data_IF_672578155112
#
_entry.id   IF_672578155112
#
_cell.length_a   1.000
_cell.length_b   1.000
_cell.length_c   1.000
_cell.angle_alpha   90.00
_cell.angle_beta   90.00
_cell.angle_gamma   90.00
#
_symmetry.space_group_name_H-M   'P 1'
#
loop_
_entity.id
_entity.type
_entity.pdbx_description
1 polymer ?
#
# COMPACT_ATOMS: atom_id res chain seq x y z
N UNK A 1 -4.18 7.49 16.52
CA UNK A 1 -4.87 7.53 17.59
C UNK A 1 -6.47 7.97 16.67
N UNK A 2 -6.26 8.82 15.74
CA UNK A 2 -7.62 9.44 15.52
C UNK A 2 -8.57 8.03 15.20
N UNK A 3 -8.43 6.67 14.27
CA UNK A 3 -9.30 6.20 13.70
C UNK A 3 -9.24 5.72 14.98
N UNK A 4 -8.34 5.10 15.59
CA UNK A 4 -9.27 4.15 16.88
C UNK A 4 -10.09 4.67 18.04
N UNK A 5 -10.10 6.06 17.93
CA UNK A 5 -10.60 6.80 18.91
C UNK A 5 -11.97 7.11 17.89
N UNK A 6 -12.13 7.09 16.94
CA UNK A 6 -13.82 7.81 15.82
C UNK A 6 -14.67 6.80 16.13
N UNK A 7 -15.86 7.45 17.10
CA UNK A 7 -17.05 6.76 17.01
C UNK A 7 -17.74 6.38 15.92
N UNK A 8 -17.56 6.57 14.44
CA UNK A 8 -18.26 5.82 13.47
C UNK A 8 -17.35 4.06 13.08
N UNK A 9 -15.72 4.57 13.07
CA UNK A 9 -15.19 3.26 13.54
C UNK A 9 -15.14 2.42 14.32
N UNK A 10 -14.79 2.83 15.35
CA UNK A 10 -14.46 1.99 16.87
C UNK A 10 -15.29 0.62 16.75
N UNK A 11 -14.51 -0.34 16.37
CA UNK A 11 -14.49 -1.55 16.64
C UNK A 11 -14.52 -2.24 15.00
N UNK A 12 -14.56 -1.52 14.22
CA UNK A 12 -14.92 -2.10 12.63
C UNK A 12 -13.06 -1.75 12.38
N UNK A 13 -12.36 -0.95 12.71
CA UNK A 13 -10.61 -1.27 12.31
C UNK A 13 -9.95 -0.49 13.31
N UNK A 14 -8.92 -1.22 13.64
CA UNK A 14 -7.82 -1.10 14.49
C UNK A 14 -6.44 -0.99 14.12
N UNK A 15 -6.39 0.17 13.97
CA UNK A 15 -4.60 0.69 13.61
C UNK A 15 -3.50 0.28 15.15
N UNK A 16 -2.61 -0.78 14.59
CA UNK A 16 -1.81 -0.38 15.71
C UNK A 16 -0.22 -0.67 15.29
N UNK A 17 0.10 0.49 15.61
CA UNK A 17 2.01 0.25 15.14
C UNK A 17 2.61 0.14 16.52
N UNK A 18 3.38 -1.43 15.49
CA UNK A 18 4.60 -2.19 16.88
C UNK A 18 5.67 -1.55 17.09
N UNK A 19 5.84 -1.20 18.41
CA UNK A 19 6.95 -0.09 18.23
C UNK A 19 8.13 -1.19 18.41
N UNK A 20 9.57 -1.17 18.15
CA UNK A 20 10.56 -1.78 17.82
C UNK A 20 10.59 -3.47 17.27
N UNK A 21 9.81 -3.33 15.71
CA UNK A 21 9.65 -4.32 15.60
C UNK A 21 10.68 -4.88 14.84
N UNK A 22 10.92 -6.04 15.38
CA UNK A 22 12.14 -7.37 15.45
C UNK A 22 12.27 -8.79 15.14
N UNK A 23 12.87 -9.18 14.79
CA UNK A 23 12.74 -10.49 14.05
C UNK A 23 11.86 -11.50 15.24
N UNK A 24 12.12 -11.66 16.13
CA UNK A 24 10.93 -11.95 17.78
C UNK A 24 9.52 -11.75 17.39
N UNK A 25 9.26 -10.55 16.81
CA UNK A 25 7.50 -9.93 16.42
C UNK A 25 7.49 -10.70 15.38
N UNK A 26 8.80 -10.46 13.88
CA UNK A 26 8.01 -10.97 12.76
C UNK A 26 7.55 -12.69 12.66
N UNK A 27 7.92 -13.36 13.70
CA UNK A 27 7.96 -14.90 13.65
C UNK A 27 6.96 -14.64 14.53
N UNK A 28 5.66 -14.04 15.05
CA UNK A 28 4.51 -14.10 15.17
C UNK A 28 3.66 -13.39 14.46
N UNK A 29 3.73 -12.34 13.93
CA UNK A 29 3.11 -11.37 12.88
C UNK A 29 2.97 -12.11 11.93
N UNK A 30 3.86 -12.39 11.19
CA UNK A 30 3.67 -13.04 9.71
C UNK A 30 3.12 -14.10 9.70
N UNK A 31 2.69 -15.45 10.63
CA UNK A 31 1.95 -16.44 10.78
C UNK A 31 0.22 -16.15 10.93
N UNK A 32 0.48 -14.89 11.63
CA UNK A 32 -0.94 -14.69 12.11
C UNK A 32 -1.29 -13.25 11.41
N UNK A 33 -1.14 -12.97 10.13
CA UNK A 33 -1.50 -12.08 9.04
C UNK A 33 -2.13 -12.91 7.71
N UNK A 34 -3.22 -12.50 7.33
CA UNK A 34 -3.94 -13.05 6.50
C UNK A 34 -3.87 -12.35 5.14
N UNK A 35 -3.53 -10.86 4.88
CA UNK A 35 -2.93 -9.95 3.91
C UNK A 35 -1.62 -9.36 4.18
N UNK A 36 -0.83 -9.34 3.44
CA UNK A 36 0.78 -8.52 3.47
C UNK A 36 0.98 -7.33 2.07
N UNK A 37 0.82 -6.10 2.76
CA UNK A 37 1.07 -5.40 1.76
C UNK A 37 2.28 -5.40 1.27
N UNK A 38 2.80 -5.31 -0.22
CA UNK A 38 3.88 -4.91 -1.11
C UNK A 38 4.14 -4.15 -2.29
N UNK A 39 4.57 -2.89 -1.77
CA UNK A 39 3.47 -2.11 -2.25
C UNK A 39 4.92 -0.97 -2.60
N UNK A 40 6.01 -1.24 -2.76
CA UNK A 40 6.92 -0.47 -4.27
C UNK A 40 6.97 -0.39 -4.96
N UNK A 41 7.26 0.69 -5.76
CA UNK A 41 7.08 0.94 -6.71
C UNK A 41 7.48 0.28 -7.90
N UNK A 42 7.39 0.06 -8.92
CA UNK A 42 7.65 -1.19 -10.24
C UNK A 42 9.01 -0.53 -10.60
N UNK A 43 9.92 -1.17 -10.75
CA UNK A 43 11.12 -0.97 -10.58
C UNK A 43 12.20 -0.75 -9.69
N UNK A 44 11.74 -0.51 -8.20
CA UNK A 44 12.36 0.12 -7.24
C UNK A 44 13.05 -0.82 -6.16
N UNK A 45 12.27 -2.18 -6.24
CA UNK A 45 12.48 -3.09 -5.01
C UNK A 45 13.30 -4.02 -6.16
N UNK A 46 14.30 -4.26 -5.55
CA UNK A 46 15.03 -5.55 -6.35
C UNK A 46 14.48 -7.17 -6.17
N UNK A 47 13.88 -7.75 -4.88
CA UNK A 47 13.29 -8.62 -4.43
C UNK A 47 12.48 -8.74 -3.67
N UNK A 48 12.98 -7.72 -3.08
CA UNK A 48 12.42 -8.47 -1.25
C UNK A 48 12.02 -9.75 -0.19
N UNK A 49 12.25 -9.53 0.93
CA UNK A 49 11.81 -10.66 1.30
C UNK A 49 10.87 -10.88 2.41
N UNK A 50 10.55 -9.88 2.41
CA UNK A 50 8.78 -9.77 3.31
C UNK A 50 7.86 -10.52 3.08
N UNK A 51 7.77 -10.41 1.59
CA UNK A 51 6.59 -10.54 0.61
C UNK A 51 6.76 -12.34 0.76
N UNK A 52 7.88 -12.90 0.56
CA UNK A 52 8.14 -14.31 0.20
C UNK A 52 7.92 -14.87 1.81
N UNK A 53 8.42 -14.25 2.66
CA UNK A 53 8.02 -15.00 4.18
C UNK A 53 6.58 -14.91 4.60
N UNK A 54 5.99 -13.66 4.08
CA UNK A 54 4.34 -14.00 4.74
C UNK A 54 3.87 -14.97 3.43
N UNK A 55 4.14 -15.04 2.44
CA UNK A 55 3.34 -15.78 1.46
C UNK A 55 3.42 -17.16 2.24
N UNK A 56 4.42 -17.70 2.55
CA UNK A 56 4.78 -19.19 2.87
C UNK A 56 3.65 -19.50 4.61
N UNK A 57 3.92 -18.18 4.94
CA UNK A 57 2.97 -18.21 6.11
C UNK A 57 1.85 -18.19 5.90
N UNK A 58 1.04 -18.34 4.52
CA UNK A 58 -0.68 -18.16 4.51
C UNK A 58 -1.15 -17.05 4.20
N UNK A 59 -0.34 -15.30 3.90
CA UNK A 59 -0.53 -14.32 3.71
C UNK A 59 -0.56 -14.66 2.62
N UNK A 60 -1.95 -13.75 2.04
CA UNK A 60 -2.23 -13.59 0.65
C UNK A 60 -1.72 -12.12 0.05
N UNK A 61 -0.71 -11.89 -1.02
CA UNK A 61 0.13 -10.93 -1.36
C UNK A 61 -0.98 -8.96 -1.80
N UNK A 62 -1.22 -8.36 -1.35
CA UNK A 62 -1.64 -7.08 -2.20
C UNK A 62 -0.29 -6.37 -2.26
N UNK A 63 -0.14 -6.54 -3.72
CA UNK A 63 1.15 -5.15 -4.24
C UNK A 63 1.25 -5.10 -5.40
N UNK A 64 2.05 -4.51 -6.37
CA UNK A 64 2.65 -3.78 -7.29
C UNK A 64 3.32 -5.01 -7.92
N UNK A 65 3.37 -4.68 -9.20
CA UNK A 65 4.65 -5.91 -10.06
C UNK A 65 6.06 -5.48 -10.10
N UNK A 66 6.45 -5.79 -8.44
CA UNK A 66 8.30 -5.19 -8.37
C UNK A 66 8.82 -6.49 -7.69
N UNK A 67 10.15 -6.55 -7.84
CA UNK A 67 10.74 -7.44 -6.83
C UNK A 67 9.98 -9.05 -6.78
N UNK A 68 10.29 -9.90 -5.99
CA UNK A 68 9.92 -10.98 -5.87
C UNK A 68 8.08 -11.16 -6.27
N UNK A 69 7.26 -9.86 -5.98
CA UNK A 69 6.17 -10.60 -6.49
C UNK A 69 6.29 -10.39 -7.46
N UNK A 70 6.85 -10.42 -8.77
CA UNK A 70 6.54 -10.67 -10.18
C UNK A 70 6.79 -12.13 -10.25
N UNK A 71 7.69 -12.71 -9.76
CA UNK A 71 7.63 -14.58 -9.73
C UNK A 71 6.44 -15.23 -8.65
N UNK A 72 6.56 -14.39 -7.47
CA UNK A 72 5.02 -14.74 -6.61
C UNK A 72 3.85 -14.92 -7.51
N UNK A 73 3.77 -14.07 -8.37
CA UNK A 73 2.48 -13.62 -9.50
C UNK A 73 2.56 -15.02 -10.43
N UNK A 74 4.05 -15.27 -10.97
CA UNK A 74 3.87 -15.78 -12.17
C UNK A 74 3.35 -17.46 -11.73
N UNK A 75 3.97 -17.98 -10.21
CA UNK A 75 3.85 -19.19 -9.87
C UNK A 75 2.74 -19.60 -9.12
N UNK A 76 1.78 -18.34 -8.33
CA UNK A 76 1.04 -18.27 -7.69
C UNK A 76 -0.33 -18.48 -8.19
N UNK A 77 -0.53 -17.43 -9.89
CA UNK A 77 -1.75 -17.41 -10.16
C UNK A 77 -1.89 -15.35 -9.74
N UNK A 78 -2.33 -14.81 -10.70
CA UNK A 78 -2.47 -13.50 -10.72
C UNK A 78 -3.77 -13.40 -9.85
N UNK A 79 -4.53 -14.47 -9.72
CA UNK A 79 -6.05 -14.64 -9.51
C UNK A 79 -5.99 -14.60 -8.06
N UNK A 80 -4.75 -15.45 -7.39
CA UNK A 80 -4.56 -15.50 -5.85
C UNK A 80 -4.19 -14.37 -5.26
N UNK A 81 -3.65 -13.31 -5.92
CA UNK A 81 -2.82 -12.02 -5.62
C UNK A 81 -4.12 -11.13 -5.78
N UNK A 82 -3.61 -9.78 -5.24
CA UNK A 82 -4.66 -8.89 -5.65
C UNK A 82 -2.97 -7.61 -5.99
N UNK A 83 -3.11 -7.55 -7.21
CA UNK A 83 -2.50 -6.78 -8.17
C UNK A 83 -2.48 -5.47 -8.33
N UNK A 84 -2.11 -4.40 -8.02
CA UNK A 84 -2.52 -3.03 -8.68
C UNK A 84 -1.40 -2.48 -8.85
N UNK A 85 -1.09 -1.06 -9.65
CA UNK A 85 -0.13 0.10 -9.95
C UNK A 85 0.26 -0.02 -11.35
N UNK A 86 1.05 1.02 -11.76
CA UNK A 86 1.32 0.76 -13.23
C UNK A 86 2.95 0.23 -13.06
N UNK A 87 3.10 -0.50 -13.92
CA UNK A 87 4.16 -1.44 -14.59
C UNK A 87 5.29 -0.28 -14.58
N UNK A 88 6.68 -0.53 -15.23
CA UNK A 88 7.56 -0.40 -15.05
C UNK A 88 7.71 0.15 -16.73
N UNK A 89 7.08 0.40 -17.73
CA UNK A 89 6.84 0.63 -18.86
C UNK A 89 5.69 1.93 -18.65
N UNK A 90 4.79 1.95 -17.79
CA UNK A 90 4.23 2.68 -18.32
C UNK A 90 4.58 3.81 -17.29
N UNK A 91 5.03 3.65 -15.66
CA UNK A 91 6.44 4.57 -15.06
C UNK A 91 6.87 5.43 -15.76
N UNK A 92 7.77 4.42 -17.07
CA UNK A 92 8.51 5.49 -18.01
C UNK A 92 7.86 6.41 -18.57
N UNK A 93 6.59 6.21 -19.45
CA UNK A 93 5.79 6.98 -20.22
C UNK A 93 5.46 7.80 -19.48
N UNK A 94 4.97 7.49 -17.85
CA UNK A 94 4.32 9.08 -17.36
C UNK A 94 5.96 10.20 -16.73
N UNK A 95 6.75 9.65 -16.21
CA UNK A 95 8.05 10.21 -16.40
C UNK A 95 8.29 11.13 -17.54
N UNK A 96 8.53 10.36 -19.02
CA UNK A 96 8.93 11.20 -20.03
C UNK A 96 7.87 12.13 -20.65
N UNK A 97 6.35 12.17 -20.10
CA UNK A 97 5.33 13.09 -20.69
C UNK A 97 4.89 14.38 -19.73
N UNK A 98 5.89 14.10 -18.34
CA UNK A 98 5.88 15.10 -17.30
C UNK A 98 4.59 14.71 -16.42
N UNK A 99 4.93 14.21 -15.81
CA UNK A 99 4.05 13.65 -14.69
C UNK A 99 3.64 14.66 -13.35
N UNK A 100 2.51 15.37 -13.31
CA UNK A 100 1.89 16.06 -12.53
C UNK A 100 0.89 15.23 -11.21
N UNK A 101 1.29 15.22 -10.66
CA UNK A 101 0.36 14.47 -9.41
C UNK A 101 -1.15 15.08 -9.12
N UNK A 102 -1.00 16.72 -8.91
CA UNK A 102 -2.28 17.04 -9.06
C UNK A 102 -3.34 16.73 -10.30
N UNK A 103 -2.69 16.40 -11.49
CA UNK A 103 -4.06 16.08 -12.16
C UNK A 103 -4.38 14.67 -12.01
N UNK A 104 -4.24 14.44 -10.91
CA UNK A 104 -4.53 12.67 -10.47
C UNK A 104 -5.40 13.10 -9.06
N UNK A 105 -5.66 14.27 -8.69
CA UNK A 105 -6.86 14.91 -7.64
C UNK A 105 -7.82 15.12 -8.17
N UNK A 106 -8.81 14.05 -8.69
CA UNK A 106 -9.51 13.58 -9.72
C UNK A 106 -10.98 14.26 -8.73
N UNK A 107 -11.02 13.96 -7.52
CA UNK A 107 -12.51 14.34 -7.03
C UNK A 107 -12.31 14.95 -5.32
N UNK A 108 -13.48 15.52 -4.73
CA UNK A 108 -13.48 15.80 -3.82
C UNK A 108 -12.89 15.36 -2.04
N UNK A 109 -12.81 14.30 -1.85
CA UNK A 109 -12.41 12.52 -1.69
C UNK A 109 -11.46 13.04 -1.78
N UNK A 110 -10.24 12.72 -2.81
CA UNK A 110 -9.12 12.58 -3.22
C UNK A 110 -8.44 14.25 -2.32
N UNK A 111 -9.02 15.22 -2.51
CA UNK A 111 -8.57 16.66 -2.42
C UNK A 111 -8.77 16.16 -0.36
N UNK A 112 -9.48 16.38 -0.10
CA UNK A 112 -9.52 15.88 1.41
C UNK A 112 -8.58 15.41 2.02
N UNK A 113 -8.63 13.62 1.63
CA UNK A 113 -7.22 13.04 1.83
C UNK A 113 -6.21 13.68 1.39
N UNK A 114 -5.39 14.51 0.75
CA UNK A 114 -4.31 15.24 0.63
C UNK A 114 -4.04 16.20 1.21
N UNK A 115 -5.06 17.07 1.74
CA UNK A 115 -5.30 18.30 2.33
C UNK A 115 -5.10 17.98 3.66
N UNK A 116 -5.59 16.63 4.53
CA UNK A 116 -6.00 16.22 5.54
C UNK A 116 -4.25 16.18 6.34
N UNK A 117 -3.31 16.14 5.93
CA UNK A 117 -2.05 16.45 6.06
C UNK A 117 -1.47 17.73 6.47
N UNK A 118 -2.09 18.70 5.94
CA UNK A 118 -1.83 20.10 6.39
C UNK A 118 -3.07 21.36 6.74
N UNK A 119 -4.38 20.37 6.85
CA UNK A 119 -5.68 21.34 7.48
C UNK A 119 -5.75 21.03 8.84
N UNK A 120 -4.78 20.30 9.80
CA UNK A 120 -5.06 19.97 10.84
C UNK A 120 -5.94 18.76 11.57
N UNK A 121 -6.46 18.02 10.56
CA UNK A 121 -6.66 16.83 10.69
C UNK A 121 -6.13 15.80 11.34
N UNK A 122 -4.94 16.20 11.04
CA UNK A 122 -3.51 15.14 11.94
C UNK A 122 -2.51 16.17 12.48
N UNK A 123 -2.84 15.19 13.47
CA UNK A 123 -1.40 16.38 14.25
C UNK A 123 0.01 15.42 14.16
N UNK A 124 1.28 15.93 14.16
CA UNK A 124 2.17 15.32 14.32
C UNK A 124 3.02 15.95 15.02
N UNK A 125 2.60 16.69 16.20
CA UNK A 125 2.74 17.07 17.48
C UNK A 125 3.65 18.55 17.50
N UNK A 126 4.20 18.64 15.75
CA UNK A 126 4.58 19.94 15.48
C UNK A 126 5.94 19.67 14.90
N UNK A 127 6.26 18.74 14.74
CA UNK A 127 7.46 18.32 14.34
C UNK A 127 7.40 18.53 12.91
N UNK A 128 6.90 18.88 11.87
CA UNK A 128 6.44 19.40 10.76
C UNK A 128 6.39 18.60 9.82
N UNK A 129 6.27 16.91 9.67
CA UNK A 129 6.27 15.95 9.64
C UNK A 129 5.29 15.59 8.36
N UNK A 130 4.17 16.14 8.48
CA UNK A 130 2.93 16.10 7.60
C UNK A 130 2.85 16.87 6.34
N UNK A 131 4.02 18.16 6.98
CA UNK A 131 4.07 19.23 5.75
C UNK A 131 5.00 18.54 4.83
N UNK A 132 5.72 18.28 5.36
CA UNK A 132 7.03 17.52 4.81
C UNK A 132 6.11 16.27 3.92
N UNK A 133 5.77 15.82 4.20
CA UNK A 133 5.10 14.63 3.41
C UNK A 133 4.10 15.51 1.96
N UNK A 134 3.16 16.30 2.72
CA UNK A 134 2.31 16.85 1.59
C UNK A 134 3.34 17.67 0.79
N UNK A 135 4.55 18.36 1.13
CA UNK A 135 5.41 18.91 0.28
C UNK A 135 6.09 17.91 -0.78
N UNK A 136 6.73 16.87 -0.48
CA UNK A 136 7.24 15.48 -1.18
C UNK A 136 6.59 15.44 -2.08
N UNK A 137 4.53 15.18 -1.88
CA UNK A 137 4.08 14.43 -2.66
C UNK A 137 3.32 15.27 -3.76
N UNK A 138 3.47 16.70 -3.21
CA UNK A 138 2.72 18.01 -4.58
C UNK A 138 3.81 19.04 -4.56
N UNK A 139 4.92 18.93 -4.19
CA UNK A 139 5.78 20.10 -4.88
C UNK A 139 7.07 19.70 -5.27
N UNK A 140 7.51 18.16 -4.48
CA UNK A 140 8.48 17.38 -4.35
C UNK A 140 9.83 18.34 -3.67
N UNK A 141 11.06 17.73 -4.12
CA UNK A 141 11.93 19.09 -3.08
C UNK A 141 13.45 18.97 -4.02
N UNK A 142 14.37 19.19 -3.41
CA UNK A 142 15.49 19.49 -4.27
C UNK A 142 16.01 19.06 -4.88
N UNK A 143 16.10 17.63 -4.26
CA UNK A 143 16.73 16.22 -4.77
C UNK A 143 15.48 15.11 -5.26
N UNK A 144 14.30 15.41 -5.48
CA UNK A 144 13.36 14.74 -5.85
C UNK A 144 12.55 15.48 -6.62
N UNK A 145 11.48 14.72 -8.00
CA UNK A 145 10.42 15.35 -8.06
C UNK A 145 8.94 15.24 -7.48
N UNK A 146 7.95 16.18 -7.58
CA UNK A 146 7.08 16.25 -6.79
C UNK A 146 6.38 14.17 -7.34
N UNK A 147 5.62 13.98 -6.05
CA UNK A 147 5.15 12.45 -5.80
C UNK A 147 6.05 11.00 -6.31
N UNK A 148 7.11 11.38 -5.83
CA UNK A 148 8.35 10.50 -6.80
C UNK A 148 7.92 9.10 -6.91
N UNK A 149 7.33 8.61 -6.30
CA UNK A 149 7.17 7.25 -6.17
C UNK A 149 4.95 6.57 -7.00
N UNK A 150 4.43 7.77 -7.60
CA UNK A 150 3.63 7.76 -8.39
C UNK A 150 2.56 7.08 -7.36
N UNK A 151 2.04 8.29 -6.00
CA UNK A 151 1.43 7.28 -4.96
C UNK A 151 -0.17 7.56 -5.08
N UNK A 152 -0.09 9.31 -6.22
CA UNK A 152 -1.58 9.64 -6.60
C UNK A 152 -2.11 8.97 -7.66
N UNK A 153 -1.25 8.41 -8.39
CA UNK A 153 -1.20 7.77 -10.13
C UNK A 153 -1.74 6.59 -9.37
N UNK A 154 -1.55 5.20 -8.65
CA UNK A 154 -1.49 4.16 -8.13
C UNK A 154 -3.00 4.08 -7.21
N UNK A 155 -3.54 5.21 -6.50
CA UNK A 155 -4.58 5.53 -5.30
C UNK A 155 -5.35 4.96 -5.46
N UNK A 156 -6.04 4.97 -6.98
CA UNK A 156 -7.37 4.14 -7.06
C UNK A 156 -7.53 2.65 -6.88
N UNK A 157 -6.45 1.97 -8.11
CA UNK A 157 -6.23 0.67 -7.87
C UNK A 157 -5.58 -0.14 -7.04
N UNK A 158 -4.81 0.31 -5.66
CA UNK A 158 -5.07 0.32 -4.57
C UNK A 158 -6.43 0.15 -3.79
N UNK A 159 -7.25 1.17 -3.84
CA UNK A 159 -8.39 1.07 -3.16
C UNK A 159 -9.38 0.27 -3.65
N UNK A 160 -9.33 -0.04 -5.41
CA UNK A 160 -9.81 -1.27 -5.69
C UNK A 160 -9.76 -2.37 -5.40
N UNK A 161 -8.39 -3.01 -5.19
CA UNK A 161 -7.39 -4.16 -4.93
C UNK A 161 -8.10 -4.11 -2.89
N UNK A 162 -8.10 -3.07 -2.14
CA UNK A 162 -8.46 -3.18 -0.90
C UNK A 162 -9.40 -3.73 -0.65
N UNK A 163 -10.67 -3.14 -1.63
CA UNK A 163 -12.29 -3.20 -1.69
C UNK A 163 -12.45 -4.75 -2.10
N UNK A 164 -11.72 -5.23 -2.95
CA UNK A 164 -11.75 -6.98 -3.29
C UNK A 164 -11.40 -7.75 -2.81
N UNK A 165 -10.25 -7.63 -1.65
CA UNK A 165 -10.23 -8.21 -0.57
C UNK A 165 -11.04 -8.12 0.45
N UNK A 166 -11.75 -7.17 0.75
CA UNK A 166 -12.90 -6.59 2.01
C UNK A 166 -13.72 -7.54 1.13
N UNK A 167 -14.19 -7.93 0.00
CA UNK A 167 -15.15 -9.00 -0.80
C UNK A 167 -15.16 -10.41 -0.52
N UNK A 168 -13.60 -10.54 -0.98
CA UNK A 168 -13.30 -12.17 -1.26
C UNK A 168 -13.24 -12.41 0.07
N UNK A 169 -12.47 -11.66 0.92
CA UNK A 169 -12.45 -11.99 2.56
C UNK A 169 -14.09 -12.89 3.25
N UNK A 170 -14.67 -12.40 2.65
CA UNK A 170 -16.62 -12.93 3.56
C UNK A 170 -16.41 -14.66 2.72
N UNK A 171 -15.52 -14.62 2.13
CA UNK A 171 -16.10 -16.17 1.67
C UNK A 171 -14.57 -16.79 2.25
N UNK A 172 -14.73 -17.04 3.55
CA UNK A 172 -13.32 -17.84 4.11
C UNK A 172 -13.03 -19.13 3.49
N UNK A 173 -13.55 -20.02 2.42
CA UNK A 173 -13.42 -21.02 2.13
C UNK A 173 -12.67 -21.10 0.91
N UNK A 174 -12.78 -19.37 0.25
CA UNK A 174 -12.20 -19.24 -1.23
C UNK A 174 -10.75 -18.33 -0.88
N UNK A 175 -10.89 -17.60 -0.05
CA UNK A 175 -10.04 -16.84 0.31
C UNK A 175 -8.89 -18.21 1.33
N UNK A 176 -9.18 -18.91 1.84
CA UNK A 176 -8.24 -19.88 2.30
C UNK A 176 -7.57 -20.74 1.60
N UNK A 177 -8.82 -21.21 0.31
CA UNK A 177 -8.06 -21.47 -1.02
C UNK A 177 -6.80 -20.90 -1.99
N UNK A 178 -6.97 -19.85 -1.72
CA UNK A 178 -5.82 -18.57 -2.20
C UNK A 178 -4.19 -18.58 -1.30
N UNK A 179 -5.02 -18.41 0.26
CA UNK A 179 -3.75 -18.70 1.27
C UNK A 179 -2.98 -19.74 1.02
N UNK A 180 -3.31 -21.14 0.65
CA UNK A 180 -3.10 -22.43 0.32
C UNK A 180 -2.52 -22.53 -0.97
N UNK A 181 -3.00 -21.75 -1.93
CA UNK A 181 -2.30 -21.98 -3.07
C UNK A 181 -0.95 -20.95 -3.04
N UNK A 182 -0.89 -20.11 -1.77
CA UNK A 182 0.24 -18.88 -1.93
C UNK A 182 0.98 -19.35 -1.12
N UNK A 183 1.10 -20.71 -0.48
CA UNK A 183 1.97 -21.22 0.69
C UNK A 183 2.91 -22.61 -0.63
#
# INVERSE_FOLDING_TARGET
NLINNDPDIKGKIKVVYIENYRVTLAEIIMPASDVSEQISIAGKEASGTGNMKFMINGAVTIGTMDGANIEIVELAGKENNYIFGAEVDEIEKLKKNGYKPEDYITSDVRRKVVNSLTDETFSDGGTGGFEELYSSLIKGASWHKPDNYFVLYDLDGFIDAILKINRDYTDKIKFSAKQLTNT
#
